data_IF_844038952324
#
_entry.id   IF_844038952324
#
_cell.length_a   1.000
_cell.length_b   1.000
_cell.length_c   1.000
_cell.angle_alpha   90.00
_cell.angle_beta   90.00
_cell.angle_gamma   90.00
#
_symmetry.space_group_name_H-M   'P 1'
#
loop_
_entity.id
_entity.type
_entity.pdbx_description
1 polymer ?
#
# COMPACT_ATOMS: atom_id res chain seq x y z
N UNK A 1 14.67 9.41 -22.87
CA UNK A 1 13.98 8.55 -23.18
C UNK A 1 13.60 7.63 -22.28
N UNK A 2 12.36 7.63 -22.13
CA UNK A 2 12.44 6.25 -20.67
C UNK A 2 12.18 5.06 -21.37
N UNK A 3 12.85 4.63 -20.59
CA UNK A 3 12.95 2.82 -20.91
C UNK A 3 12.07 2.21 -20.61
N UNK A 4 11.75 1.62 -21.69
CA UNK A 4 10.78 0.56 -21.77
C UNK A 4 11.21 -0.36 -20.52
N UNK A 5 10.60 -0.60 -20.01
CA UNK A 5 10.34 -2.41 -18.97
C UNK A 5 10.03 -3.10 -19.98
N UNK A 6 11.10 -3.81 -20.62
CA UNK A 6 11.24 -4.84 -21.43
C UNK A 6 10.57 -6.33 -20.54
N UNK A 7 11.08 -6.64 -19.53
CA UNK A 7 10.78 -7.68 -18.54
C UNK A 7 10.25 -7.60 -17.27
N UNK A 8 9.14 -7.47 -17.53
CA UNK A 8 8.51 -7.56 -16.03
C UNK A 8 8.58 -9.01 -15.44
N UNK A 9 9.24 -8.72 -14.07
CA UNK A 9 9.16 -9.95 -13.42
C UNK A 9 8.12 -10.76 -13.07
N UNK A 10 8.33 -12.43 -13.57
CA UNK A 10 6.99 -13.00 -12.32
C UNK A 10 6.71 -12.60 -11.08
N UNK A 11 5.88 -13.23 -10.29
CA UNK A 11 5.67 -12.94 -8.78
C UNK A 11 6.37 -14.09 -8.47
N UNK A 12 7.03 -14.94 -8.32
CA UNK A 12 8.10 -15.70 -7.93
C UNK A 12 8.98 -15.16 -8.07
N UNK A 13 10.31 -14.74 -9.30
CA UNK A 13 11.06 -13.60 -9.23
C UNK A 13 11.40 -12.84 -8.62
N UNK A 14 10.02 -11.61 -8.54
CA UNK A 14 9.66 -10.54 -7.75
C UNK A 14 9.41 -11.14 -6.25
N UNK A 15 9.30 -11.98 -5.58
CA UNK A 15 9.37 -12.34 -4.09
C UNK A 15 10.91 -12.68 -4.13
N UNK A 16 11.91 -13.54 -4.88
CA UNK A 16 12.65 -14.12 -4.54
C UNK A 16 14.11 -12.71 -4.53
N UNK A 17 13.56 -12.02 -5.14
CA UNK A 17 14.51 -10.64 -5.83
C UNK A 17 14.15 -9.75 -4.14
N UNK A 18 13.11 -9.46 -3.86
CA UNK A 18 12.38 -8.28 -3.63
C UNK A 18 13.70 -8.16 -2.08
N UNK A 19 14.41 -6.89 -1.54
CA UNK A 19 14.75 -6.71 -0.32
C UNK A 19 14.20 -5.54 0.31
N UNK A 20 14.28 -5.06 1.79
CA UNK A 20 14.12 -3.92 2.31
C UNK A 20 15.43 -2.95 1.70
N UNK A 21 15.05 -2.15 1.31
CA UNK A 21 16.09 -1.48 0.87
C UNK A 21 16.09 0.19 1.52
N UNK A 22 17.58 0.76 2.05
CA UNK A 22 17.63 1.66 2.66
C UNK A 22 18.13 2.69 1.81
N UNK A 23 18.65 2.62 1.52
CA UNK A 23 19.69 3.69 0.10
C UNK A 23 19.16 3.04 -0.99
N UNK A 24 18.78 4.71 -1.75
CA UNK A 24 18.65 5.05 -3.12
C UNK A 24 19.24 5.68 -3.91
N UNK A 25 19.01 5.33 -5.25
CA UNK A 25 20.11 5.92 -6.11
C UNK A 25 19.26 7.70 -6.57
N UNK A 26 19.30 8.45 -6.73
CA UNK A 26 18.65 10.19 -6.39
C UNK A 26 18.01 10.66 -7.65
N UNK A 27 17.70 9.15 -8.80
CA UNK A 27 16.84 9.22 -9.78
C UNK A 27 15.45 9.27 -9.67
N UNK A 28 14.72 10.79 -10.07
CA UNK A 28 13.59 10.38 -9.86
C UNK A 28 12.58 9.64 -10.41
N UNK A 29 11.67 9.11 -9.90
CA UNK A 29 10.90 7.58 -10.45
C UNK A 29 9.32 8.59 -11.50
N UNK A 30 9.96 7.92 -12.73
CA UNK A 30 8.43 8.51 -13.62
C UNK A 30 7.00 8.20 -13.12
N UNK A 31 6.18 9.51 -13.11
CA UNK A 31 5.07 9.44 -12.59
C UNK A 31 4.41 7.97 -13.30
N UNK A 32 4.36 7.81 -14.61
CA UNK A 32 4.01 7.01 -15.45
C UNK A 32 4.39 5.41 -14.63
N UNK A 33 5.72 5.27 -14.54
CA UNK A 33 5.93 4.02 -13.79
C UNK A 33 5.19 4.04 -12.37
N UNK A 34 4.98 4.81 -11.47
CA UNK A 34 4.31 4.67 -10.30
C UNK A 34 3.05 4.54 -10.72
N UNK A 35 2.51 4.68 -11.57
CA UNK A 35 1.23 4.98 -12.08
C UNK A 35 0.66 3.49 -12.46
N UNK A 36 1.92 2.54 -13.65
CA UNK A 36 1.65 1.52 -13.72
C UNK A 36 1.93 0.51 -12.35
N UNK A 37 2.52 0.85 -11.74
CA UNK A 37 2.84 0.02 -10.61
C UNK A 37 1.41 0.03 -9.78
N UNK A 38 0.71 1.46 -9.62
CA UNK A 38 -0.64 1.33 -8.29
C UNK A 38 -1.68 0.65 -9.46
N UNK A 39 -1.64 0.79 -10.74
CA UNK A 39 -2.73 -0.42 -11.57
C UNK A 39 -2.50 -1.68 -11.27
N UNK A 40 -1.23 -1.90 -11.03
CA UNK A 40 -1.43 -3.78 -10.76
C UNK A 40 -2.09 -3.34 -8.89
N UNK A 41 -1.38 -2.63 -8.18
CA UNK A 41 -1.99 -2.48 -6.82
C UNK A 41 -3.42 -2.56 -6.76
N UNK A 42 -4.12 -2.13 -7.42
CA UNK A 42 -5.70 -1.58 -7.42
C UNK A 42 -6.04 -3.23 -7.99
N UNK A 43 -6.03 -3.84 -8.28
CA UNK A 43 -6.59 -5.12 -8.51
C UNK A 43 -6.24 -6.39 -7.48
N UNK A 44 -5.95 -5.72 -6.37
CA UNK A 44 -5.87 -6.45 -5.04
C UNK A 44 -6.91 -7.00 -4.91
N UNK A 45 -7.24 -8.13 -4.03
CA UNK A 45 -8.73 -8.37 -3.36
C UNK A 45 -9.28 -7.74 -1.95
N UNK A 46 -10.53 -7.26 -1.95
CA UNK A 46 -10.78 -7.02 -0.42
C UNK A 46 -12.27 -7.91 0.15
N UNK A 47 -12.62 -8.24 1.24
CA UNK A 47 -13.78 -8.83 1.60
C UNK A 47 -14.52 -7.67 0.92
N UNK A 48 -15.97 -8.13 0.37
CA UNK A 48 -16.77 -7.56 -0.13
C UNK A 48 -16.56 -6.06 -1.50
N UNK A 49 -15.58 -6.71 -1.81
CA UNK A 49 -14.85 -5.59 -3.12
C UNK A 49 -15.10 -4.42 -2.41
N UNK A 50 -14.54 -3.94 -1.00
CA UNK A 50 -14.91 -3.03 -0.26
C UNK A 50 -13.40 -1.89 -0.62
N UNK A 51 -11.98 -2.46 -1.07
CA UNK A 51 -11.22 -1.77 -1.32
C UNK A 51 -11.02 0.07 -0.83
N UNK A 52 -10.57 -0.59 0.48
CA UNK A 52 -10.32 0.53 1.79
C UNK A 52 -9.35 1.57 1.34
N UNK A 53 -8.34 1.03 0.84
CA UNK A 53 -6.98 1.95 0.28
C UNK A 53 -6.71 2.80 -0.05
N UNK A 54 -6.01 3.78 -0.26
CA UNK A 54 -5.73 5.19 -0.38
C UNK A 54 -4.01 5.42 -0.36
N UNK A 55 -3.63 5.90 -1.70
CA UNK A 55 -2.46 6.29 -1.62
C UNK A 55 -2.04 7.75 -1.66
N UNK A 56 -0.79 8.46 -0.92
CA UNK A 56 -0.45 9.55 -1.39
C UNK A 56 1.21 9.17 -1.67
N UNK A 57 1.52 9.60 -2.43
CA UNK A 57 3.10 9.71 -3.19
C UNK A 57 3.13 10.50 -2.36
N UNK A 58 4.71 10.95 -2.10
CA UNK A 58 5.29 12.31 -1.64
C UNK A 58 6.81 12.15 -2.07
N UNK A 59 7.01 12.98 -3.00
CA UNK A 59 7.77 13.57 -4.01
C UNK A 59 8.91 14.15 -3.76
N UNK A 60 8.41 15.83 -3.11
CA UNK A 60 9.30 16.88 -2.81
C UNK A 60 10.20 16.79 -2.40
N UNK A 61 11.09 17.32 -2.10
CA UNK A 61 12.46 17.11 -1.06
C UNK A 61 11.72 17.38 0.72
N UNK A 62 11.34 18.58 0.26
CA UNK A 62 10.64 19.43 1.72
C UNK A 62 9.51 18.67 2.29
N UNK A 63 8.52 17.84 1.74
CA UNK A 63 7.91 17.64 2.09
C UNK A 63 8.07 15.83 2.86
N UNK A 64 9.11 14.92 1.57
CA UNK A 64 9.73 14.13 2.31
C UNK A 64 10.51 14.05 3.72
N UNK A 65 11.71 15.57 3.91
CA UNK A 65 11.89 16.14 5.09
C UNK A 65 10.90 15.86 5.91
N UNK A 66 9.64 16.64 5.91
CA UNK A 66 8.61 16.73 7.05
C UNK A 66 8.24 15.72 7.16
N UNK A 67 8.13 14.17 6.38
CA UNK A 67 7.47 13.11 6.52
C UNK A 67 8.72 12.45 7.38
N UNK A 68 10.00 12.16 7.18
CA UNK A 68 11.18 11.97 7.92
C UNK A 68 11.02 12.40 9.18
N UNK A 69 10.83 13.40 9.23
CA UNK A 69 10.63 14.15 11.14
C UNK A 69 9.44 12.97 11.77
N UNK A 70 8.25 13.30 11.06
CA UNK A 70 7.00 12.54 11.64
C UNK A 70 7.86 10.45 11.63
N UNK A 71 8.72 10.28 10.66
CA UNK A 71 9.25 8.66 10.67
C UNK A 71 10.34 8.59 11.66
N UNK A 72 10.61 9.25 12.90
CA UNK A 72 11.49 9.05 13.66
C UNK A 72 12.91 9.13 12.98
N UNK A 73 13.01 10.13 11.73
CA UNK A 73 13.99 10.52 11.06
C UNK A 73 14.63 9.56 10.50
N UNK A 74 14.35 8.88 9.85
CA UNK A 74 14.38 7.05 9.16
C UNK A 74 14.86 7.86 7.89
N UNK A 75 16.61 7.34 7.64
CA UNK A 75 17.02 8.33 6.78
C UNK A 75 16.36 7.92 4.99
N UNK A 76 15.70 6.61 4.86
CA UNK A 76 15.40 6.71 3.38
C UNK A 76 13.93 6.95 3.22
N UNK A 77 13.27 7.46 4.19
CA UNK A 77 12.19 8.53 3.71
C UNK A 77 12.44 9.71 3.14
N UNK A 78 13.50 10.28 3.85
CA UNK A 78 13.99 11.46 3.18
C UNK A 78 15.14 11.19 2.06
N UNK A 79 15.71 10.58 1.72
CA UNK A 79 16.91 9.93 0.41
C UNK A 79 16.34 9.15 -0.39
N UNK A 80 14.67 8.62 -0.32
CA UNK A 80 14.59 7.98 -1.47
C UNK A 80 14.02 8.71 -2.31
N UNK A 81 13.69 8.29 -3.95
CA UNK A 81 12.70 9.38 -4.71
C UNK A 81 11.50 10.19 -4.62
N UNK A 82 10.85 8.69 -4.07
CA UNK A 82 9.87 8.74 -3.45
C UNK A 82 9.15 8.05 -2.70
N UNK A 83 7.95 8.51 -1.57
CA UNK A 83 7.28 7.64 0.02
C UNK A 83 5.92 7.49 -0.82
N UNK A 84 5.80 6.42 -0.78
CA UNK A 84 4.25 5.82 -0.86
C UNK A 84 3.60 5.71 0.93
N UNK A 85 2.59 6.76 0.31
CA UNK A 85 2.11 6.29 2.75
C UNK A 85 0.90 5.85 1.64
N UNK A 86 0.76 4.54 2.33
CA UNK A 86 -0.62 3.48 2.06
C UNK A 86 -1.29 4.58 3.34
N UNK A 87 -2.72 4.18 3.15
CA UNK A 87 -3.67 4.61 4.23
C UNK A 87 -5.04 3.99 4.11
N UNK A 88 -6.06 3.74 4.81
CA UNK A 88 -7.41 3.51 4.31
C UNK A 88 -7.98 4.17 5.12
N UNK A 89 -9.54 4.19 4.52
CA UNK A 89 -10.30 5.32 4.67
C UNK A 89 -12.01 4.38 4.20
N UNK A 90 -12.45 4.03 5.68
CA UNK A 90 -13.64 2.90 5.90
C UNK A 90 -14.89 4.16 5.45
N UNK A 91 -14.57 5.25 6.15
CA UNK A 91 -15.90 6.50 6.45
C UNK A 91 -16.08 6.75 4.35
N UNK A 92 -14.81 6.94 3.77
CA UNK A 92 -15.12 7.10 2.22
C UNK A 92 -15.97 6.04 1.92
N UNK A 93 -15.09 4.56 2.01
CA UNK A 93 -16.02 3.41 0.89
C UNK A 93 -17.33 3.38 1.50
N UNK A 94 -17.92 3.08 2.57
CA UNK A 94 -18.68 3.38 3.13
C UNK A 94 -19.85 4.08 2.39
N UNK A 95 -19.25 5.46 1.75
CA UNK A 95 -20.03 6.77 1.79
C UNK A 95 -20.19 6.29 -0.30
N UNK A 96 -19.46 5.35 -1.02
CA UNK A 96 -18.95 5.35 -1.97
C UNK A 96 -19.27 3.86 -2.61
N UNK A 97 -19.76 3.38 -1.37
CA UNK A 97 -19.89 1.53 -1.59
C UNK A 97 -20.82 1.03 -2.94
N UNK A 98 -21.08 1.53 -3.38
CA UNK A 98 -21.93 1.57 -5.00
C UNK A 98 -21.08 2.00 -6.39
N UNK A 99 -20.00 2.58 -6.05
CA UNK A 99 -18.99 2.17 -6.70
C UNK A 99 -18.27 0.67 -7.16
N UNK A 100 -18.01 0.13 -5.63
CA UNK A 100 -17.18 -1.03 -5.81
C UNK A 100 -18.25 -2.16 -5.91
N UNK A 101 -19.44 -1.88 -5.86
CA UNK A 101 -20.89 -3.15 -6.39
C UNK A 101 -20.88 -3.49 -8.18
N UNK A 102 -20.62 -4.79 -8.26
CA UNK A 102 -20.06 -5.38 -10.22
C UNK A 102 -21.52 -4.60 -10.77
N UNK A 103 -20.89 -3.92 -11.81
CA UNK A 103 -22.40 -3.46 -12.69
C UNK A 103 -23.10 -4.36 -12.87
N UNK A 104 -22.33 -5.83 -13.39
CA UNK A 104 -23.28 -6.73 -13.98
C UNK A 104 -24.08 -7.14 -12.76
N UNK A 105 -24.23 -7.05 -11.60
CA UNK A 105 -24.99 -7.98 -10.64
C UNK A 105 -26.62 -7.27 -10.85
N UNK A 106 -27.64 -8.55 -11.11
CA UNK A 106 -28.73 -7.67 -10.83
C UNK A 106 -29.28 -6.29 -9.54
N UNK A 107 -30.62 -5.54 -10.12
CA UNK A 107 -30.75 -4.14 -8.57
C UNK A 107 -30.79 -5.41 -7.62
N UNK A 108 -31.37 -6.07 -7.37
CA UNK A 108 -31.70 -6.67 -6.35
C UNK A 108 -30.93 -6.67 -5.69
N UNK A 109 -29.64 -7.94 -6.37
CA UNK A 109 -28.80 -8.65 -5.85
C UNK A 109 -27.40 -7.27 -5.38
N UNK A 110 -27.62 -6.47 -6.07
CA UNK A 110 -26.92 -5.30 -5.41
C UNK A 110 -27.55 -4.58 -4.80
N UNK A 111 -28.82 -4.26 -4.36
CA UNK A 111 -29.51 -3.56 -2.89
C UNK A 111 -28.91 -4.70 -1.76
N UNK A 112 -29.25 -5.98 -1.75
CA UNK A 112 -28.96 -6.46 -0.59
C UNK A 112 -27.47 -6.82 -0.28
N UNK A 113 -26.39 -6.86 -1.32
CA UNK A 113 -24.97 -6.80 -1.40
C UNK A 113 -24.69 -5.49 -0.83
N UNK A 114 -25.40 -4.53 -0.66
CA UNK A 114 -25.13 -3.05 -0.47
C UNK A 114 -25.37 -2.94 1.12
N UNK A 115 -26.86 -3.83 1.26
CA UNK A 115 -27.79 -3.53 2.80
C UNK A 115 -26.69 -4.30 4.04
N UNK A 116 -26.60 -5.78 3.14
CA UNK A 116 -25.56 -6.40 4.16
C UNK A 116 -24.08 -5.91 4.57
N UNK A 117 -23.58 -5.26 3.97
CA UNK A 117 -22.59 -4.69 3.95
C UNK A 117 -22.69 -3.60 5.09
N UNK A 118 -23.71 -2.24 4.84
CA UNK A 118 -24.07 -1.21 5.52
C UNK A 118 -24.50 -1.87 7.25
N UNK A 119 -24.95 -2.98 6.88
CA UNK A 119 -25.44 -3.99 8.20
C UNK A 119 -23.91 -4.50 9.25
N UNK A 120 -23.37 -5.31 8.46
CA UNK A 120 -22.32 -5.59 8.91
C UNK A 120 -21.34 -4.66 9.60
N UNK A 121 -21.51 -3.22 9.04
CA UNK A 121 -20.18 -2.02 9.63
C UNK A 121 -20.94 -1.08 10.13
N UNK A 122 -22.24 -1.15 10.40
CA UNK A 122 -23.28 -0.12 10.83
C UNK A 122 -23.42 -0.49 12.57
N UNK A 123 -22.81 -1.78 12.66
CA UNK A 123 -22.94 -2.15 14.56
C UNK A 123 -21.51 -2.11 14.49
N UNK A 124 -20.56 -1.39 14.11
CA UNK A 124 -19.14 -1.25 14.53
C UNK A 124 -18.54 0.07 14.85
N UNK A 125 -17.61 0.26 15.97
CA UNK A 125 -17.28 1.36 16.18
C UNK A 125 -16.35 2.17 15.08
N UNK A 126 -16.19 3.41 14.91
CA UNK A 126 -15.24 3.72 13.64
C UNK A 126 -14.07 3.29 13.80
N UNK A 127 -13.28 3.13 15.11
CA UNK A 127 -12.03 2.40 15.41
C UNK A 127 -12.21 0.74 15.15
N UNK A 128 -13.05 0.15 15.41
CA UNK A 128 -13.31 -1.59 14.53
C UNK A 128 -13.35 -1.31 13.25
N UNK A 129 -14.29 -0.44 12.53
CA UNK A 129 -14.06 -0.17 11.28
C UNK A 129 -13.00 -0.14 10.91
N UNK A 130 -11.39 0.87 11.03
CA UNK A 130 -10.43 1.33 10.28
C UNK A 130 -9.66 0.26 10.92
N UNK A 131 -10.06 -0.37 12.02
CA UNK A 131 -8.67 -1.80 11.98
C UNK A 131 -9.22 -3.05 10.87
N UNK A 132 -10.01 -3.03 10.81
CA UNK A 132 -10.23 -4.17 9.99
C UNK A 132 -9.84 -3.60 8.66
N UNK A 133 -10.41 -2.48 7.82
CA UNK A 133 -9.98 -1.98 6.61
C UNK A 133 -8.39 -1.68 6.83
N UNK A 134 -7.36 -2.04 8.01
CA UNK A 134 -6.20 -1.81 7.78
C UNK A 134 -5.30 -3.01 7.13
N UNK A 135 -6.20 -4.20 7.84
CA UNK A 135 -5.95 -5.76 7.42
C UNK A 135 -6.30 -5.82 5.99
N UNK A 136 -7.11 -5.13 5.16
CA UNK A 136 -7.58 -4.79 3.48
C UNK A 136 -6.57 -4.25 3.10
N UNK A 137 -5.89 -3.05 3.98
CA UNK A 137 -5.04 -2.09 3.06
C UNK A 137 -3.27 -3.26 3.23
N UNK A 138 -3.15 -4.46 4.05
CA UNK A 138 -1.79 -4.81 4.70
C UNK A 138 -2.11 -6.07 3.05
N UNK A 139 -3.36 -6.42 2.33
CA UNK A 139 -3.15 -7.16 1.37
C UNK A 139 -2.42 -6.06 -0.17
N UNK A 140 -3.10 -4.86 -0.03
CA UNK A 140 -2.49 -4.14 -0.79
C UNK A 140 -0.97 -3.53 -1.07
N UNK A 141 -0.75 -3.51 0.63
CA UNK A 141 0.53 -3.22 0.52
C UNK A 141 1.43 -4.39 -0.32
N UNK A 142 1.12 -5.61 0.33
CA UNK A 142 1.65 -7.18 -0.85
C UNK A 142 2.15 -6.89 -1.88
N UNK A 143 0.50 -6.35 -2.39
CA UNK A 143 0.75 -5.94 -4.14
C UNK A 143 1.85 -5.41 -4.25
N UNK A 144 2.02 -3.52 -3.74
CA UNK A 144 2.79 -2.93 -4.03
C UNK A 144 3.60 -3.05 -3.73
N UNK A 145 4.41 -4.46 -2.58
CA UNK A 145 5.88 -4.42 -3.12
C UNK A 145 6.09 -5.60 -3.72
N UNK A 146 5.36 -6.46 -4.46
CA UNK A 146 5.73 -7.07 -5.55
C UNK A 146 5.20 -6.23 -6.82
N UNK A 147 4.72 -6.07 -7.34
CA UNK A 147 4.49 -4.80 -8.25
C UNK A 147 5.56 -3.68 -8.25
N UNK A 148 5.91 -2.93 -7.59
CA UNK A 148 7.08 -2.22 -7.51
C UNK A 148 8.65 -3.21 -7.79
N UNK A 149 8.61 -4.46 -7.23
CA UNK A 149 9.91 -5.14 -7.63
C UNK A 149 10.08 -5.29 -9.01
N UNK A 150 8.63 -5.77 -9.45
CA UNK A 150 8.62 -6.61 -11.51
C UNK A 150 8.96 -5.39 -12.03
N UNK A 151 8.23 -3.83 -11.88
CA UNK A 151 8.96 -2.96 -12.21
C UNK A 151 10.05 -2.47 -12.35
N UNK A 152 10.85 -2.94 -11.05
CA UNK A 152 12.64 -2.79 -11.41
C UNK A 152 12.56 -1.82 -10.34
N UNK A 153 11.59 -1.46 -9.34
CA UNK A 153 11.79 -0.33 -8.20
C UNK A 153 11.76 -1.39 -7.03
N UNK A 154 12.66 -0.80 -6.14
CA UNK A 154 13.25 -1.48 -4.77
C UNK A 154 12.10 -0.73 -3.59
N UNK A 155 12.15 -0.93 -2.74
CA UNK A 155 11.01 -0.71 -1.70
C UNK A 155 11.62 -1.11 0.07
N UNK A 156 11.40 -0.40 1.30
CA UNK A 156 11.66 0.10 2.20
C UNK A 156 9.99 0.04 3.28
N UNK A 157 9.46 -1.03 3.34
CA UNK A 157 8.05 -0.78 4.01
C UNK A 157 8.57 -0.80 5.49
N UNK A 158 7.81 0.70 6.23
CA UNK A 158 7.71 0.60 7.43
C UNK A 158 6.45 1.25 8.14
N UNK A 159 6.41 1.02 9.30
CA UNK A 159 5.32 1.00 10.34
C UNK A 159 5.87 1.53 11.50
N UNK A 160 7.08 2.10 11.65
CA UNK A 160 7.78 2.76 12.47
C UNK A 160 7.35 4.41 12.22
N UNK A 161 6.25 4.97 12.57
CA UNK A 161 6.06 6.31 12.48
C UNK A 161 5.12 6.90 13.39
N UNK A 162 4.90 8.33 13.53
CA UNK A 162 3.85 8.78 14.37
C UNK A 162 2.68 9.15 13.11
N UNK A 163 1.67 8.14 13.36
CA UNK A 163 0.31 8.40 12.23
C UNK A 163 0.16 9.33 12.48
N UNK A 164 0.22 9.94 13.89
CA UNK A 164 -1.02 11.65 14.05
C UNK A 164 0.13 12.58 13.37
N UNK A 165 0.93 12.77 13.34
CA UNK A 165 1.79 13.44 12.56
C UNK A 165 1.69 13.28 11.44
N UNK A 166 1.65 12.59 10.95
CA UNK A 166 1.69 11.84 9.73
C UNK A 166 0.59 12.24 8.84
N UNK A 167 -1.12 11.92 9.81
CA UNK A 167 -1.97 12.63 9.04
C UNK A 167 -2.20 14.13 9.12
N UNK A 168 -2.06 14.71 10.19
CA UNK A 168 -1.58 16.33 9.95
C UNK A 168 -0.79 16.39 8.83
N UNK A 169 0.62 16.13 8.72
CA UNK A 169 1.14 16.84 7.54
C UNK A 169 0.58 16.48 6.08
N UNK A 170 -0.23 15.36 6.26
CA UNK A 170 -0.93 15.03 4.48
C UNK A 170 -2.49 15.61 4.85
N UNK A 171 -2.63 16.09 5.66
CA UNK A 171 -4.24 16.65 5.81
C UNK A 171 -5.57 15.33 5.39
N UNK A 172 -4.79 13.66 6.25
CA UNK A 172 -5.60 13.25 6.41
C UNK A 172 -6.81 13.13 7.35
N UNK A 173 -7.57 12.50 7.37
CA UNK A 173 -8.80 12.40 7.91
C UNK A 173 -8.57 11.63 9.29
N UNK A 174 -8.65 12.53 10.44
CA UNK A 174 -8.19 11.74 11.54
C UNK A 174 -8.26 9.99 12.37
N UNK A 175 -9.69 9.37 11.66
CA UNK A 175 -9.84 8.55 11.93
C UNK A 175 -8.90 7.72 10.95
N UNK A 176 -8.44 7.90 10.08
CA UNK A 176 -7.87 6.59 9.16
C UNK A 176 -6.37 6.25 9.64
N UNK A 177 -6.68 4.85 9.12
CA UNK A 177 -4.96 3.92 9.71
C UNK A 177 -4.39 4.07 8.49
N UNK A 178 -2.78 4.25 9.09
CA UNK A 178 -2.18 4.24 8.12
C UNK A 178 -1.00 3.09 8.14
N UNK A 179 -1.39 1.85 7.22
CA UNK A 179 -0.61 0.63 7.42
C UNK A 179 0.82 0.41 6.98
N UNK A 180 1.29 0.92 6.06
CA UNK A 180 2.58 1.60 6.21
C UNK A 180 3.51 3.18 5.07
N UNK A 181 4.51 3.56 5.83
CA UNK A 181 4.85 4.44 4.27
C UNK A 181 5.92 3.18 3.66
N UNK A 182 6.40 3.62 2.35
CA UNK A 182 6.70 2.97 1.60
C UNK A 182 7.69 3.50 1.02
N UNK A 183 9.13 4.00 0.81
CA UNK A 183 10.14 4.55 0.07
C UNK A 183 10.76 3.64 -1.04
N UNK A 184 10.51 3.96 -2.48
CA UNK A 184 10.40 3.63 -3.20
C UNK A 184 11.61 4.22 -4.07
N UNK A 185 12.31 3.27 -4.92
CA UNK A 185 13.60 4.37 -6.12
C UNK A 185 14.19 2.48 -6.31
N UNK A 186 15.08 2.70 -7.12
CA UNK A 186 16.36 2.41 -7.62
C UNK A 186 17.49 1.88 -6.33
N UNK A 187 18.10 0.79 -5.97
CA UNK A 187 18.53 0.08 -5.34
C UNK A 187 20.31 0.99 -5.27
N UNK A 188 20.55 1.38 -4.34
CA UNK A 188 22.07 1.97 -3.95
C UNK A 188 22.72 1.10 -3.15
N UNK A 189 22.27 -0.11 -2.73
CA UNK A 189 22.41 -1.26 -2.09
C UNK A 189 22.05 -2.55 -2.37
N UNK A 190 22.76 -3.39 -1.99
CA UNK A 190 22.01 -4.88 -2.20
C UNK A 190 21.01 -5.31 -0.84
N UNK A 191 21.29 -4.88 -0.53
CA UNK A 191 19.69 -5.18 1.37
C UNK A 191 20.65 -6.59 1.34
N UNK A 192 19.82 -7.01 2.68
CA UNK A 192 20.14 -8.40 3.54
C UNK A 192 19.59 -9.62 2.54
N UNK A 193 20.12 -10.72 2.62
CA UNK A 193 19.35 -12.01 1.81
C UNK A 193 17.83 -12.08 2.53
N UNK A 194 16.93 -12.67 2.17
CA UNK A 194 15.92 -13.39 2.56
C UNK A 194 16.36 -14.13 4.17
N UNK A 195 15.92 -14.09 5.01
CA UNK A 195 15.91 -15.49 6.45
C UNK A 195 14.25 -15.12 6.61
N UNK A 196 13.88 -16.60 6.29
CA UNK A 196 12.46 -16.76 6.84
C UNK A 196 12.60 -18.09 7.37
N UNK A 197 11.12 -18.79 8.37
CA UNK A 197 10.88 -20.14 8.68
C UNK A 197 10.77 -20.73 7.23
N UNK A 198 11.13 -22.02 7.50
CA UNK A 198 10.65 -23.18 7.10
C UNK A 198 9.72 -23.36 7.21
N UNK A 199 9.08 -24.52 5.90
CA UNK A 199 7.41 -24.27 5.53
C UNK A 199 6.76 -24.77 7.10
N UNK A 200 7.44 -26.48 7.07
CA UNK A 200 6.98 -26.77 8.34
C UNK A 200 6.77 -25.99 9.58
N UNK A 201 7.41 -24.73 9.58
CA UNK A 201 6.73 -24.07 10.63
C UNK A 201 5.50 -23.35 10.43
N UNK A 202 5.37 -23.20 9.59
CA UNK A 202 4.24 -22.32 8.89
C UNK A 202 3.28 -23.07 8.16
N UNK A 203 3.11 -23.86 7.62
CA UNK A 203 2.19 -24.49 7.25
C UNK A 203 1.45 -26.34 7.99
N UNK A 204 0.95 -26.24 8.30
CA UNK A 204 -0.09 -27.81 8.99
C UNK A 204 -0.68 -28.26 8.07
N UNK A 205 -0.72 -29.57 7.93
CA UNK A 205 -1.73 -30.42 7.16
C UNK A 205 -2.63 -31.42 8.14
N UNK A 206 -4.50 -31.04 7.64
CA UNK A 206 -5.25 -31.58 8.53
C UNK A 206 -6.08 -32.54 7.96
#
# INVERSE_FOLDING_TARGET
MAATITDILSVREAAEQRRSIRAFEQEPIAHADVEEILEVVRLAPSAFNAQPWRFVVVETPEMKQRLAAAAYNQRQVASAPAVIVLYTDMADTLATLDEVLHPGMPAEQRTRSRDGVLKTFGSQSEAERETWAAGQGNIALGYLLLAAEAHGYQTSPMAGFDAGAVRELLGLPGNVKIPALVAIGRAAEEGFPHHRHELERIVRYA
#
